data_IF_140178821498
#
_entry.id   IF_140178821498
#
_cell.length_a   1.000
_cell.length_b   1.000
_cell.length_c   1.000
_cell.angle_alpha   90.00
_cell.angle_beta   90.00
_cell.angle_gamma   90.00
#
_symmetry.space_group_name_H-M   'P 1'
#
loop_
_entity.id
_entity.type
_entity.pdbx_description
1 polymer ?
#
# COMPACT_ATOMS: atom_id res chain seq x y z
N UNK A 1 -2.74 9.85 2.67
CA UNK A 1 -2.93 8.66 1.55
C UNK A 1 -3.82 8.19 1.07
N UNK A 2 -4.81 7.78 0.06
CA UNK A 2 -5.17 7.33 -0.22
C UNK A 2 -5.51 5.92 -0.58
N UNK A 3 -6.34 5.06 -0.92
CA UNK A 3 -6.74 3.83 -1.00
C UNK A 3 -6.54 3.45 -2.69
N UNK A 4 -6.64 4.25 -3.62
CA UNK A 4 -6.61 4.61 -4.46
C UNK A 4 -4.86 5.01 -4.99
N UNK A 5 -4.36 5.68 -4.36
CA UNK A 5 -3.48 6.10 -4.35
C UNK A 5 -1.73 4.95 -4.53
N UNK A 6 -2.34 3.82 -3.23
CA UNK A 6 -1.59 2.76 -3.18
C UNK A 6 -2.11 1.89 -4.09
N UNK A 7 -3.42 1.53 -4.87
CA UNK A 7 -3.63 0.20 -5.97
C UNK A 7 -2.56 1.01 -6.80
N UNK A 8 -2.98 2.57 -7.28
CA UNK A 8 -1.96 3.34 -8.35
C UNK A 8 -0.25 3.48 -8.56
N UNK A 9 -0.06 3.07 -7.18
CA UNK A 9 1.80 2.53 -6.31
C UNK A 9 2.00 1.37 -6.90
N UNK A 10 1.37 0.17 -7.24
CA UNK A 10 2.10 -0.99 -7.62
C UNK A 10 2.54 -1.02 -8.59
N UNK A 11 3.14 -1.59 -9.31
CA UNK A 11 4.43 -1.58 -10.48
C UNK A 11 4.35 -2.81 -10.69
N UNK A 12 3.74 -2.96 -11.82
CA UNK A 12 2.85 -4.12 -12.16
C UNK A 12 2.91 -5.41 -11.05
N UNK A 13 0.80 -5.10 -11.24
CA UNK A 13 0.24 -5.75 -10.50
C UNK A 13 -0.53 -6.86 -11.56
N UNK A 14 0.27 -8.54 -10.88
CA UNK A 14 -0.28 -9.26 -11.48
C UNK A 14 -1.73 -9.48 -11.11
N UNK A 15 -3.02 -10.26 -11.25
CA UNK A 15 -4.35 -9.79 -11.36
C UNK A 15 -4.67 -10.22 -10.13
N UNK A 16 -3.77 -11.55 -9.31
CA UNK A 16 -4.07 -11.87 -7.91
C UNK A 16 -3.55 -10.43 -6.34
N UNK A 17 -2.84 -9.46 -7.50
CA UNK A 17 -2.10 -8.20 -6.68
C UNK A 17 -3.17 -7.15 -6.72
N UNK A 18 -3.63 -7.07 -7.89
CA UNK A 18 -4.96 -5.83 -7.80
C UNK A 18 -6.15 -6.01 -7.07
N UNK A 19 -6.18 -7.58 -6.44
CA UNK A 19 -7.22 -7.88 -5.64
C UNK A 19 -6.97 -7.65 -3.94
N UNK A 20 -5.49 -7.43 -3.51
CA UNK A 20 -5.10 -7.18 -2.28
C UNK A 20 -6.08 -6.06 -1.61
N UNK A 21 -6.79 -6.83 -0.69
CA UNK A 21 -7.67 -6.32 0.06
C UNK A 21 -6.70 -5.55 1.57
N UNK A 22 -7.07 -3.94 1.35
CA UNK A 22 -6.72 -2.75 2.18
C UNK A 22 -7.15 -3.15 3.28
N UNK A 23 -6.48 -2.84 4.76
CA UNK A 23 -6.97 -3.24 5.85
C UNK A 23 -8.07 -2.49 6.03
N UNK A 24 -9.17 -2.79 7.13
CA UNK A 24 -10.49 -1.92 7.26
C UNK A 24 -9.70 -0.34 8.28
N UNK A 25 -8.91 -0.45 8.89
CA UNK A 25 -8.12 0.38 9.83
C UNK A 25 -7.31 1.56 8.86
N UNK A 26 -7.37 1.14 7.06
CA UNK A 26 -6.14 1.85 6.50
C UNK A 26 -6.50 3.40 7.02
N UNK A 27 -7.61 3.97 6.61
CA UNK A 27 -8.19 5.56 6.45
C UNK A 27 -8.00 5.69 8.56
N UNK A 28 -7.45 4.89 9.19
CA UNK A 28 -7.23 5.88 10.38
C UNK A 28 -6.18 5.35 10.90
N UNK A 29 -5.10 5.56 10.17
CA UNK A 29 -3.85 5.53 10.10
C UNK A 29 -2.81 6.67 9.81
N UNK A 30 -2.59 7.07 10.85
CA UNK A 30 -1.41 8.31 11.03
C UNK A 30 -0.50 8.39 10.39
N UNK A 31 -0.47 8.37 8.73
CA UNK A 31 0.53 8.66 7.58
C UNK A 31 1.76 9.38 8.54
N UNK A 32 1.48 10.53 8.31
CA UNK A 32 2.32 11.93 9.28
C UNK A 32 3.60 11.30 10.35
N UNK A 33 3.09 10.05 11.00
CA UNK A 33 3.70 9.45 11.83
C UNK A 33 4.62 8.14 11.95
N UNK A 34 4.69 7.46 10.22
CA UNK A 34 4.87 6.49 10.43
C UNK A 34 5.69 6.72 8.43
N UNK A 35 6.59 5.69 8.22
CA UNK A 35 7.24 5.78 7.03
C UNK A 35 7.19 4.92 5.98
N UNK A 36 6.33 3.87 7.12
CA UNK A 36 5.71 2.61 6.31
C UNK A 36 4.57 1.62 6.81
N UNK A 37 3.51 1.41 5.57
CA UNK A 37 2.51 0.46 6.65
C UNK A 37 2.29 -1.41 6.02
N UNK A 38 3.07 -1.68 6.78
CA UNK A 38 3.28 -3.43 6.23
C UNK A 38 1.75 -4.30 6.66
N UNK A 39 0.97 -4.40 6.03
CA UNK A 39 -0.02 -6.22 6.47
C UNK A 39 -0.34 -6.66 5.76
N UNK A 40 -0.83 -7.76 5.74
CA UNK A 40 -1.58 -9.26 5.21
C UNK A 40 -2.23 -9.29 4.76
N UNK A 41 -2.50 -10.01 3.25
CA UNK A 41 -4.03 -10.02 2.97
C UNK A 41 -4.80 -10.97 3.60
N UNK A 42 -5.20 -11.58 4.22
CA UNK A 42 -6.10 -12.14 4.61
C UNK A 42 -6.70 -13.65 4.25
N UNK A 43 -7.03 -13.20 2.94
CA UNK A 43 -7.70 -14.42 1.67
C UNK A 43 -6.09 -14.83 0.73
N UNK A 44 -5.12 -14.37 1.43
CA UNK A 44 -3.68 -14.95 0.70
C UNK A 44 -2.56 -14.94 1.97
N UNK A 45 -2.74 -15.47 2.94
CA UNK A 45 -1.66 -15.34 4.39
C UNK A 45 0.09 -15.38 3.66
N UNK A 46 0.25 -16.02 2.68
CA UNK A 46 1.75 -16.45 2.04
C UNK A 46 1.67 -14.56 1.27
N UNK A 47 1.05 -13.67 1.80
CA UNK A 47 1.61 -12.01 0.68
C UNK A 47 1.50 -11.31 1.99
N UNK A 48 2.38 -10.29 1.94
CA UNK A 48 2.48 -9.33 2.72
C UNK A 48 2.56 -8.08 1.65
N UNK A 49 1.92 -6.94 1.82
CA UNK A 49 2.44 -5.68 1.07
C UNK A 49 2.68 -4.96 2.57
N UNK A 50 3.80 -4.18 1.55
CA UNK A 50 4.15 -2.81 2.52
C UNK A 50 3.94 -1.90 1.82
N UNK A 51 3.69 -0.44 2.16
CA UNK A 51 3.46 0.75 1.40
C UNK A 51 4.30 1.55 1.98
N UNK A 52 4.92 1.98 1.29
CA UNK A 52 5.86 3.65 2.11
C UNK A 52 5.00 4.70 1.94
N UNK A 53 4.80 5.69 3.02
CA UNK A 53 4.39 7.12 2.92
C UNK A 53 5.78 7.65 2.24
N UNK A 54 5.55 7.95 1.21
CA UNK A 54 6.42 9.24 0.66
C UNK A 54 5.83 10.40 0.91
N UNK A 55 6.74 11.28 1.72
CA UNK A 55 6.36 12.39 2.41
C UNK A 55 6.88 13.91 1.31
N UNK A 56 6.98 13.35 0.19
CA UNK A 56 7.14 14.48 -1.18
C UNK A 56 6.14 15.18 -1.13
N UNK A 57 6.35 16.47 -1.22
CA UNK A 57 4.65 17.13 -1.75
C UNK A 57 4.87 17.62 -3.42
N UNK A 58 4.02 16.93 -3.77
CA UNK A 58 4.53 17.05 -5.10
C UNK A 58 3.68 16.56 -6.61
N UNK A 59 3.21 17.06 -7.40
CA UNK A 59 2.55 16.48 -8.80
C UNK A 59 3.19 15.13 -9.17
N UNK A 60 3.63 14.67 -9.35
CA UNK A 60 4.97 13.33 -9.15
C UNK A 60 5.13 12.22 -8.09
N UNK A 61 4.75 12.29 -7.04
CA UNK A 61 4.79 12.04 -5.54
C UNK A 61 3.79 10.73 -5.63
N UNK A 62 4.02 9.80 -6.58
CA UNK A 62 3.43 8.28 -6.24
C UNK A 62 4.05 7.39 -4.64
N UNK A 63 3.21 7.16 -4.12
CA UNK A 63 3.64 6.11 -2.91
C UNK A 63 4.57 5.17 -3.65
N UNK A 64 5.45 4.36 -2.72
CA UNK A 64 6.38 3.13 -3.31
C UNK A 64 5.07 1.78 -2.68
N UNK A 65 4.89 0.93 -3.03
CA UNK A 65 4.52 -0.08 -2.93
C UNK A 65 5.12 -1.27 -3.33
N UNK A 66 5.28 -2.21 -2.21
CA UNK A 66 5.85 -3.38 -2.83
C UNK A 66 5.29 -4.76 -2.29
N UNK A 67 5.08 -5.68 -2.59
CA UNK A 67 4.66 -7.08 -2.21
C UNK A 67 5.73 -7.78 -1.95
N UNK A 68 5.57 -8.41 -0.88
CA UNK A 68 6.98 -9.52 -0.56
C UNK A 68 5.90 -10.79 -0.90
N UNK A 69 6.57 -11.63 -1.23
CA UNK A 69 6.47 -13.30 -1.30
C UNK A 69 6.83 -14.17 -0.10
#
# INVERSE_FOLDING_TARGET
>A
MTRDEVRGAIVNPSPAEKKVRLPARFDDVRWHRIDYLGWRDLRAPKRAVITEANDQPGPGARPASGITR
#
